data_IF_252726248894
#
_entry.id   IF_252726248894
#
_cell.length_a   1.000
_cell.length_b   1.000
_cell.length_c   1.000
_cell.angle_alpha   90.00
_cell.angle_beta   90.00
_cell.angle_gamma   90.00
#
_symmetry.space_group_name_H-M   'P 1'
#
loop_
_entity.id
_entity.type
_entity.pdbx_description
1 polymer ?
#
# COMPACT_ATOMS: atom_id res chain seq x y z
N UNK A 1 12.13 -23.68 -4.64
CA UNK A 1 12.21 -23.66 -2.99
C UNK A 1 11.23 -22.61 -1.96
N UNK A 2 10.83 -22.63 -1.33
CA UNK A 2 10.54 -21.36 -0.23
C UNK A 2 11.32 -20.24 -0.18
N UNK A 3 12.70 -21.09 0.09
CA UNK A 3 14.10 -20.09 0.00
C UNK A 3 14.24 -19.03 -1.08
N UNK A 4 13.73 -19.21 -2.30
CA UNK A 4 13.70 -18.52 -3.71
C UNK A 4 12.76 -17.84 -3.71
N UNK A 5 11.32 -17.66 -3.05
CA UNK A 5 10.13 -17.34 -3.48
C UNK A 5 10.71 -15.91 -2.05
N UNK A 6 10.79 -16.76 -1.01
CA UNK A 6 11.69 -15.30 0.02
C UNK A 6 12.31 -14.29 -0.60
N UNK A 7 13.77 -14.47 -1.20
CA UNK A 7 14.27 -13.78 -2.06
C UNK A 7 13.86 -13.06 -3.01
N UNK A 8 13.23 -13.75 -3.73
CA UNK A 8 12.30 -13.22 -4.76
C UNK A 8 11.44 -11.85 -4.52
N UNK A 9 11.08 -11.94 -4.04
CA UNK A 9 9.49 -11.05 -3.09
C UNK A 9 10.60 -10.05 -2.37
N UNK A 10 11.52 -10.25 -1.59
CA UNK A 10 12.31 -9.48 -1.14
C UNK A 10 13.23 -8.44 -1.72
N UNK A 11 13.99 -9.12 -3.14
CA UNK A 11 14.28 -8.23 -4.04
C UNK A 11 13.60 -7.22 -4.50
N UNK A 12 12.13 -7.71 -4.72
CA UNK A 12 11.56 -7.03 -5.41
C UNK A 12 10.75 -5.76 -4.70
N UNK A 13 10.43 -6.28 -3.71
CA UNK A 13 9.92 -4.88 -2.55
C UNK A 13 11.12 -4.21 -2.11
N UNK A 14 12.42 -4.57 -1.94
CA UNK A 14 13.53 -3.54 -1.58
C UNK A 14 13.35 -2.55 -3.17
N UNK A 15 13.36 -3.49 -3.91
CA UNK A 15 13.90 -2.41 -5.71
C UNK A 15 12.59 -1.45 -5.56
N UNK A 16 11.64 -1.55 -5.14
CA UNK A 16 10.33 -0.89 -5.39
C UNK A 16 10.03 0.33 -4.22
N UNK A 17 10.87 0.04 -3.36
CA UNK A 17 11.55 1.24 -1.62
C UNK A 17 12.24 1.96 -2.28
N UNK A 18 13.67 1.41 -3.17
CA UNK A 18 14.77 2.16 -3.43
C UNK A 18 13.94 3.33 -4.76
N UNK A 19 13.48 2.32 -5.44
CA UNK A 19 12.91 3.12 -6.87
C UNK A 19 11.49 4.04 -6.73
N UNK A 20 10.76 4.01 -5.78
CA UNK A 20 9.54 5.00 -5.35
C UNK A 20 10.60 6.16 -4.60
N UNK A 21 11.17 6.30 -3.93
CA UNK A 21 12.05 7.74 -3.65
C UNK A 21 12.48 8.52 -5.09
N UNK A 22 13.36 8.00 -6.02
CA UNK A 22 13.65 8.51 -7.43
C UNK A 22 12.67 9.22 -8.25
N UNK A 23 11.87 7.67 -8.51
CA UNK A 23 10.31 8.16 -9.40
C UNK A 23 9.63 9.45 -8.82
N UNK A 24 9.54 9.58 -7.68
CA UNK A 24 8.94 10.55 -7.09
C UNK A 24 9.24 11.89 -7.97
N UNK A 25 10.44 12.06 -7.77
CA UNK A 25 11.20 13.37 -8.67
C UNK A 25 10.84 13.47 -10.03
N UNK A 26 10.80 12.17 -10.85
CA UNK A 26 10.62 12.06 -11.72
C UNK A 26 8.80 12.54 -12.31
N UNK A 27 8.04 12.18 -11.47
CA UNK A 27 7.13 12.44 -11.98
C UNK A 27 6.38 14.29 -11.27
N UNK A 28 7.32 14.79 -10.60
CA UNK A 28 6.75 16.10 -10.88
C UNK A 28 7.42 16.76 -11.90
N UNK A 29 7.98 16.10 -12.80
CA UNK A 29 9.13 16.75 -13.92
C UNK A 29 8.17 16.41 -15.38
N UNK A 30 7.78 15.10 -15.47
CA UNK A 30 7.25 14.69 -16.38
C UNK A 30 5.64 14.13 -16.95
N UNK A 31 5.41 14.13 -18.18
CA UNK A 31 3.72 13.79 -18.08
C UNK A 31 3.16 12.33 -17.13
N UNK A 32 2.73 13.18 -16.33
CA UNK A 32 2.08 11.32 -15.43
C UNK A 32 1.22 10.40 -15.99
N UNK A 33 0.61 10.80 -17.26
CA UNK A 33 0.06 10.07 -18.39
C UNK A 33 0.89 8.89 -18.79
N UNK A 34 1.73 9.66 -19.81
CA UNK A 34 3.09 8.89 -20.37
C UNK A 34 4.17 8.22 -19.36
N UNK A 35 4.15 8.36 -17.67
CA UNK A 35 4.69 7.84 -16.78
C UNK A 35 3.66 6.41 -16.44
N UNK A 36 2.62 7.08 -16.08
CA UNK A 36 1.69 5.54 -15.84
C UNK A 36 2.08 5.05 -16.96
N UNK A 37 1.79 4.81 -18.13
CA UNK A 37 1.81 4.06 -19.49
C UNK A 37 3.10 2.95 -19.47
N UNK A 38 4.16 4.07 -19.31
CA UNK A 38 5.57 3.11 -19.34
C UNK A 38 5.50 2.50 -18.26
N UNK A 39 5.33 2.88 -17.05
CA UNK A 39 5.26 1.50 -15.98
C UNK A 39 4.67 0.68 -15.78
N UNK A 40 3.34 0.38 -16.48
CA UNK A 40 2.11 -0.33 -16.75
C UNK A 40 2.70 -0.96 -17.29
N UNK A 41 3.46 -0.86 -18.18
CA UNK A 41 4.52 -1.52 -20.12
C UNK A 41 5.29 -2.60 -19.18
N UNK A 42 6.13 -1.74 -18.26
CA UNK A 42 7.02 -2.87 -17.64
C UNK A 42 6.38 -3.79 -16.91
N UNK A 43 5.50 -3.22 -15.76
CA UNK A 43 5.13 -4.67 -15.08
C UNK A 43 4.47 -5.89 -16.04
N UNK A 44 3.93 -5.12 -17.16
CA UNK A 44 2.83 -6.32 -18.25
C UNK A 44 3.99 -7.51 -18.60
N UNK A 45 5.24 -6.30 -19.15
CA UNK A 45 6.44 -7.52 -19.87
C UNK A 45 7.34 -8.20 -18.72
N UNK A 46 7.24 -8.15 -17.19
CA UNK A 46 8.01 -8.61 -16.18
C UNK A 46 6.94 -9.73 -16.16
N UNK A 47 5.49 -9.36 -15.77
CA UNK A 47 4.78 -10.48 -15.77
C UNK A 47 4.58 -11.79 -16.46
N UNK A 48 5.07 -11.05 -17.50
CA UNK A 48 4.85 -12.27 -18.63
C UNK A 48 6.17 -12.99 -18.49
N UNK A 49 7.16 -12.24 -18.34
CA UNK A 49 8.35 -12.65 -18.62
C UNK A 49 8.60 -13.60 -17.40
N UNK A 50 7.77 -13.32 -15.90
CA UNK A 50 8.05 -14.87 -14.58
C UNK A 50 7.33 -16.04 -15.32
N UNK A 51 6.44 -16.18 -15.90
CA UNK A 51 5.74 -16.95 -16.41
C UNK A 51 6.54 -17.88 -17.65
N UNK A 52 7.41 -17.26 -18.34
CA UNK A 52 8.11 -18.13 -19.13
C UNK A 52 9.40 -18.56 -19.03
N UNK A 53 10.23 -17.65 -17.85
CA UNK A 53 11.86 -17.76 -17.80
C UNK A 53 11.51 -18.90 -16.51
N UNK A 54 12.63 -19.94 -16.91
CA UNK A 54 12.50 -20.76 -15.58
C UNK A 54 14.11 -20.65 -14.93
N UNK A 55 14.84 -19.68 -15.38
CA UNK A 55 16.16 -19.58 -14.93
C UNK A 55 15.89 -18.66 -13.47
N UNK A 56 16.77 -19.26 -12.60
CA UNK A 56 16.65 -18.21 -10.80
C UNK A 56 16.87 -17.18 -11.13
N UNK A 57 18.06 -16.80 -11.91
CA UNK A 57 18.99 -15.48 -11.48
C UNK A 57 18.46 -14.65 -12.49
N UNK A 58 17.59 -14.77 -14.02
CA UNK A 58 16.74 -14.04 -14.68
C UNK A 58 15.61 -13.56 -13.49
N UNK A 59 15.26 -14.25 -13.14
CA UNK A 59 13.93 -14.29 -12.84
C UNK A 59 14.33 -12.91 -11.32
N UNK A 60 15.73 -12.94 -10.46
CA UNK A 60 15.96 -12.02 -9.97
C UNK A 60 15.69 -10.61 -10.19
N UNK A 61 16.59 -10.70 -11.95
CA UNK A 61 16.54 -9.25 -12.59
C UNK A 61 14.61 -8.74 -12.33
N UNK A 62 13.74 -10.03 -13.69
CA UNK A 62 13.07 -9.69 -13.49
C UNK A 62 12.13 -8.73 -12.33
N UNK A 63 11.81 -9.51 -11.21
CA UNK A 63 11.74 -8.57 -10.12
C UNK A 63 12.17 -7.63 -9.41
N UNK A 64 13.68 -7.37 -9.91
CA UNK A 64 13.86 -6.05 -9.42
C UNK A 64 13.51 -4.79 -10.98
N UNK A 65 12.87 -5.19 -12.10
CA UNK A 65 12.36 -4.40 -13.10
C UNK A 65 11.20 -4.27 -12.33
N UNK A 66 10.21 -5.18 -12.06
CA UNK A 66 8.85 -5.07 -11.44
C UNK A 66 8.70 -4.52 -10.48
N UNK A 67 9.70 -4.57 -9.93
CA UNK A 67 9.56 -3.52 -8.08
C UNK A 67 9.48 -2.11 -8.90
N UNK A 68 10.78 -1.91 -9.69
CA UNK A 68 10.64 -0.52 -10.36
C UNK A 68 9.22 -0.08 -11.07
N UNK A 69 8.44 -0.91 -11.87
CA UNK A 69 7.49 -0.78 -12.28
C UNK A 69 6.41 -0.54 -11.41
N UNK A 70 6.30 -1.44 -10.18
CA UNK A 70 5.11 -1.21 -9.34
C UNK A 70 5.32 0.26 -8.85
N UNK A 71 6.38 0.31 -8.18
CA UNK A 71 7.13 1.57 -7.69
C UNK A 71 6.36 2.48 -8.59
N UNK A 72 6.47 2.86 -9.52
CA UNK A 72 6.23 3.79 -10.34
C UNK A 72 4.22 3.92 -10.56
N UNK A 73 3.99 2.88 -10.30
CA UNK A 73 2.49 2.83 -10.44
C UNK A 73 1.84 3.43 -9.24
N UNK A 74 2.13 2.98 -7.72
CA UNK A 74 2.30 3.05 -7.01
C UNK A 74 2.08 4.93 -6.48
N UNK A 75 3.36 4.82 -6.93
CA UNK A 75 3.54 6.34 -6.49
C UNK A 75 3.20 7.37 -6.96
N UNK A 76 2.37 6.97 -8.32
CA UNK A 76 1.88 8.27 -9.40
C UNK A 76 0.75 8.21 -8.92
N UNK A 77 -0.02 7.58 -8.60
CA UNK A 77 -1.51 7.76 -8.71
C UNK A 77 -2.32 8.20 -7.78
N UNK A 78 -1.01 8.85 -5.90
CA UNK A 78 -2.19 10.01 -5.18
C UNK A 78 -1.70 11.14 -5.92
N UNK A 79 -0.59 11.62 -6.47
CA UNK A 79 -0.58 12.53 -7.12
C UNK A 79 -1.41 13.26 -8.63
N UNK A 80 -1.95 12.07 -9.15
CA UNK A 80 -3.07 11.99 -10.03
C UNK A 80 -4.32 12.47 -9.52
N UNK A 81 -5.02 11.56 -8.20
CA UNK A 81 -5.68 11.91 -7.92
C UNK A 81 -6.00 13.11 -7.45
N UNK A 82 -4.95 13.58 -6.09
CA UNK A 82 -4.82 15.16 -6.19
C UNK A 82 -5.05 16.31 -7.19
N UNK A 83 -5.11 16.33 -8.64
CA UNK A 83 -5.36 17.09 -9.72
C UNK A 83 -7.00 17.31 -9.90
N UNK A 84 -7.70 15.82 -9.37
CA UNK A 84 -8.90 16.20 -9.46
C UNK A 84 -9.63 16.41 -8.36
N UNK A 85 -9.08 16.52 -7.20
CA UNK A 85 -9.79 16.62 -5.87
C UNK A 85 -10.62 18.51 -6.03
N UNK A 86 -12.13 18.12 -5.94
CA UNK A 86 -12.76 18.84 -5.63
C UNK A 86 -13.22 19.68 -4.77
N UNK A 87 -13.63 20.58 -3.53
CA UNK A 87 -14.41 20.14 -2.51
C UNK A 87 -15.54 18.81 -2.37
N UNK A 88 -16.42 19.02 -3.84
CA UNK A 88 -17.60 18.10 -3.82
C UNK A 88 -16.64 16.57 -3.34
N UNK A 89 -15.63 16.60 -3.83
CA UNK A 89 -14.77 15.14 -4.13
C UNK A 89 -13.49 15.05 -3.06
N UNK A 90 -13.79 15.06 -2.31
CA UNK A 90 -11.87 15.12 -0.98
C UNK A 90 -11.78 13.79 -0.87
N UNK A 91 -11.95 12.97 -1.11
CA UNK A 91 -12.10 11.56 -0.32
C UNK A 91 -11.49 10.53 -1.55
N UNK A 92 -10.65 11.28 -2.60
CA UNK A 92 -10.34 10.38 -3.50
C UNK A 92 -9.39 9.39 -3.74
N UNK A 93 -8.60 9.65 -2.54
CA UNK A 93 -7.24 8.40 -2.13
C UNK A 93 -8.14 7.40 -1.36
N UNK A 94 -9.23 7.72 -0.42
CA UNK A 94 -9.46 6.97 0.34
C UNK A 94 -10.56 5.76 -0.68
N UNK A 95 -11.31 6.47 -1.43
CA UNK A 95 -11.99 5.61 -2.63
C UNK A 95 -11.25 4.73 -3.81
N UNK A 96 -9.43 5.21 -3.42
CA UNK A 96 -8.98 4.38 -4.54
C UNK A 96 -8.19 3.53 -3.86
N UNK A 97 -7.97 3.23 -2.27
CA UNK A 97 -7.77 2.54 -1.76
C UNK A 97 -8.73 1.31 -1.59
N UNK A 98 -10.06 1.95 -1.50
CA UNK A 98 -11.42 1.23 -1.07
C UNK A 98 -10.99 0.18 -2.33
N UNK A 99 -11.45 0.68 -3.62
CA UNK A 99 -10.93 0.19 -5.17
C UNK A 99 -9.84 -1.39 -5.35
N UNK A 100 -8.81 -0.81 -4.79
CA UNK A 100 -7.82 -1.88 -4.91
C UNK A 100 -7.92 -2.61 -3.88
N UNK A 101 -8.36 -2.81 -2.57
CA UNK A 101 -8.56 -4.05 -1.64
C UNK A 101 -9.86 -4.74 -2.61
N UNK A 102 -10.81 -4.03 -2.81
CA UNK A 102 -11.64 -5.06 -3.47
C UNK A 102 -11.54 -5.92 -4.83
N UNK A 103 -10.28 -5.07 -5.80
CA UNK A 103 -9.63 -5.61 -6.78
C UNK A 103 -8.77 -6.36 -6.61
N UNK A 104 -8.46 -6.66 -5.45
CA UNK A 104 -6.94 -7.77 -4.72
C UNK A 104 -7.90 -8.73 -4.41
N UNK A 105 -9.33 -8.93 -3.94
CA UNK A 105 -10.05 -9.71 -3.30
C UNK A 105 -10.70 -10.38 -4.11
N UNK A 106 -11.36 -9.48 -5.58
CA UNK A 106 -11.70 -10.39 -6.65
C UNK A 106 -10.49 -10.99 -7.29
N UNK A 107 -9.55 -10.84 -7.10
CA UNK A 107 -8.44 -11.20 -8.19
C UNK A 107 -8.25 -12.29 -7.54
N UNK A 108 -7.93 -12.92 -6.26
CA UNK A 108 -7.59 -13.55 -5.22
C UNK A 108 -8.24 -14.82 -5.37
N UNK A 109 -10.04 -14.15 -5.16
CA UNK A 109 -10.86 -15.28 -5.45
C UNK A 109 -11.30 -15.97 -7.08
N UNK A 110 -10.79 -15.37 -8.18
CA UNK A 110 -10.81 -15.51 -9.52
C UNK A 110 -9.95 -16.79 -9.85
N UNK A 111 -8.51 -16.54 -8.97
CA UNK A 111 -7.29 -17.29 -8.48
C UNK A 111 -7.47 -18.48 -8.60
N UNK A 112 -8.56 -18.52 -7.19
CA UNK A 112 -8.81 -19.94 -6.95
C UNK A 112 -9.89 -20.49 -7.29
N UNK A 113 -10.59 -19.92 -7.73
CA UNK A 113 -11.81 -20.64 -8.83
C UNK A 113 -11.13 -21.40 -9.80
N UNK A 114 -10.34 -20.77 -10.50
CA UNK A 114 -10.12 -21.26 -12.02
C UNK A 114 -8.46 -22.25 -12.00
N UNK A 115 -8.06 -21.59 -9.89
CA UNK A 115 -7.14 -23.24 -9.92
C UNK A 115 -7.79 -24.44 -9.12
N UNK A 116 -9.10 -24.02 -8.80
CA UNK A 116 -9.36 -24.68 -7.94
C UNK A 116 -10.56 -26.06 -8.38
N UNK A 117 -10.73 -27.45 -7.81
CA UNK A 117 -11.14 -27.92 -8.75
C UNK A 117 -12.26 -28.42 -9.98
N UNK A 118 -12.82 -26.96 -9.46
CA UNK A 118 -14.06 -27.08 -10.76
C UNK A 118 -13.45 -26.85 -12.61
N UNK A 119 -12.20 -26.06 -12.58
CA UNK A 119 -11.80 -25.85 -13.56
C UNK A 119 -10.13 -26.11 -13.98
N UNK A 120 -9.33 -26.68 -12.72
CA UNK A 120 -8.29 -27.38 -13.23
C UNK A 120 -7.29 -26.66 -14.05
N UNK A 121 -7.68 -25.25 -14.07
CA UNK A 121 -6.40 -24.55 -14.45
C UNK A 121 -5.18 -24.46 -14.43
N UNK A 122 -4.13 -24.62 -14.85
CA UNK A 122 -2.46 -24.77 -14.32
C UNK A 122 -2.37 -23.06 -13.99
N UNK A 123 -2.10 -23.26 -13.10
CA UNK A 123 -1.67 -21.64 -12.13
C UNK A 123 -0.94 -20.58 -13.15
N UNK A 124 0.41 -21.13 -13.96
CA UNK A 124 0.78 -20.96 -15.44
C UNK A 124 -0.53 -19.87 -16.15
N UNK A 125 -1.02 -20.51 -16.30
CA UNK A 125 -1.96 -20.52 -17.61
C UNK A 125 -2.77 -18.83 -16.62
N UNK A 126 -3.35 -19.03 -15.71
CA UNK A 126 -4.21 -18.12 -14.56
C UNK A 126 -3.09 -16.53 -14.79
N UNK A 127 -2.09 -16.89 -14.25
CA UNK A 127 -0.66 -16.00 -14.66
C UNK A 127 -0.91 -15.44 -15.64
N UNK A 128 -1.09 -16.11 -17.06
CA UNK A 128 -1.19 -15.12 -18.51
C UNK A 128 -1.99 -14.10 -18.58
N UNK A 129 -3.63 -14.23 -17.45
CA UNK A 129 -4.24 -13.29 -17.25
C UNK A 129 -3.92 -11.90 -17.08
N UNK A 130 -3.24 -12.08 -15.83
CA UNK A 130 -2.48 -10.68 -16.00
C UNK A 130 -1.98 -9.87 -16.69
N UNK A 131 -0.68 -9.93 -17.15
CA UNK A 131 -0.51 -9.15 -17.78
C UNK A 131 -1.47 -8.43 -19.24
N UNK A 132 -2.50 -9.85 -19.89
CA UNK A 132 -3.54 -8.91 -20.39
C UNK A 132 -4.78 -7.79 -20.07
N UNK A 133 -4.41 -8.16 -18.52
CA UNK A 133 -5.44 -6.88 -17.55
C UNK A 133 -4.75 -6.07 -17.67
N UNK A 134 -2.83 -5.93 -17.37
CA UNK A 134 -2.25 -4.74 -17.99
C UNK A 134 -2.60 -4.10 -19.30
N UNK A 135 -2.66 -4.69 -20.34
CA UNK A 135 -2.61 -4.84 -21.36
C UNK A 135 -3.96 -3.79 -21.79
N UNK A 136 -4.92 -4.47 -21.60
CA UNK A 136 -6.22 -3.63 -21.53
C UNK A 136 -6.24 -2.60 -20.61
N UNK A 137 -5.85 -2.26 -19.44
CA UNK A 137 -5.32 -1.31 -18.52
C UNK A 137 -4.96 -0.07 -19.40
N UNK A 138 -3.90 -0.10 -20.22
CA UNK A 138 -2.89 0.60 -21.10
C UNK A 138 -4.09 0.88 -22.38
N UNK A 139 -4.83 0.45 -22.97
CA UNK A 139 -5.46 0.44 -23.53
C UNK A 139 -6.79 1.72 -23.24
N UNK A 140 -7.01 0.97 -22.31
CA UNK A 140 -8.37 2.31 -21.73
C UNK A 140 -7.87 3.48 -21.27
N UNK A 141 -6.62 3.43 -20.66
CA UNK A 141 -5.96 4.40 -19.98
C UNK A 141 -5.74 5.45 -21.36
N UNK A 142 -5.23 4.84 -22.32
CA UNK A 142 -4.74 5.87 -23.83
C UNK A 142 -5.98 6.58 -24.32
N UNK A 143 -6.96 5.73 -23.95
CA UNK A 143 -8.24 6.38 -24.92
C UNK A 143 -8.99 7.05 -23.98
N UNK A 144 -8.40 7.65 -22.85
CA UNK A 144 -9.16 8.48 -21.86
C UNK A 144 -7.64 10.07 -21.87
N UNK A 145 -8.58 10.81 -22.75
CA UNK A 145 -7.49 11.84 -23.00
C UNK A 145 -8.05 13.02 -21.72
N UNK A 146 -9.03 12.96 -20.88
CA UNK A 146 -8.86 14.34 -19.80
C UNK A 146 -7.73 14.15 -18.78
N UNK A 147 -7.29 13.10 -18.90
CA UNK A 147 -5.88 12.93 -17.99
C UNK A 147 -4.46 14.11 -18.09
N UNK A 148 -5.36 15.19 -17.67
CA UNK A 148 -4.62 16.45 -17.95
C UNK A 148 -3.24 16.45 -17.98
N UNK A 149 -2.67 16.34 -19.39
CA UNK A 149 -1.43 17.34 -19.91
C UNK A 149 -1.23 18.55 -19.40
N UNK A 150 -1.55 18.89 -17.95
CA UNK A 150 -1.71 20.50 -17.49
C UNK A 150 0.25 20.15 -17.31
N UNK A 151 0.72 20.33 -18.13
CA UNK A 151 2.40 20.84 -18.75
C UNK A 151 2.18 22.15 -17.84
N UNK A 152 3.08 22.01 -16.62
CA UNK A 152 3.08 23.12 -16.36
C UNK A 152 3.85 24.16 -16.79
N UNK A 153 3.54 25.27 -16.99
CA UNK A 153 4.24 26.36 -16.82
C UNK A 153 5.84 26.17 -16.20
N UNK A 154 6.93 26.51 -16.91
CA UNK A 154 7.97 26.19 -16.04
C UNK A 154 8.42 27.24 -15.47
N UNK A 155 7.49 27.38 -14.24
CA UNK A 155 8.10 28.85 -13.58
C UNK A 155 9.47 29.21 -12.97
N UNK A 156 10.18 29.99 -13.26
CA UNK A 156 11.18 30.33 -13.08
C UNK A 156 11.83 30.97 -11.73
N UNK A 157 10.64 30.54 -10.60
CA UNK A 157 10.59 30.94 -8.86
C UNK A 157 11.10 29.06 -8.44
N UNK A 158 11.53 28.42 -9.33
CA UNK A 158 12.06 27.21 -8.45
C UNK A 158 12.77 26.81 -7.71
N UNK A 159 13.58 27.51 -7.97
CA UNK A 159 14.89 27.69 -6.48
C UNK A 159 14.38 28.09 -4.96
N UNK A 160 13.97 29.29 -5.33
CA UNK A 160 13.62 30.17 -4.25
C UNK A 160 12.90 29.21 -2.89
N UNK A 161 11.88 28.70 -3.89
CA UNK A 161 11.02 27.68 -2.97
C UNK A 161 11.55 26.64 -2.09
N UNK A 162 12.32 26.04 -2.70
CA UNK A 162 12.93 24.78 -1.97
C UNK A 162 13.14 24.81 -0.82
N UNK A 163 13.90 26.16 -0.52
CA UNK A 163 14.82 26.71 0.75
C UNK A 163 13.42 26.62 1.77
N UNK A 164 12.27 27.50 1.43
CA UNK A 164 11.44 28.19 2.22
C UNK A 164 10.05 26.98 2.32
N UNK A 165 10.22 26.21 1.78
CA UNK A 165 8.95 24.97 2.00
C UNK A 165 9.36 24.01 2.82
N UNK A 166 10.21 23.28 3.03
CA UNK A 166 10.27 22.28 3.54
C UNK A 166 11.65 21.99 4.99
N UNK A 167 11.45 22.74 6.12
CA UNK A 167 12.77 21.88 7.10
C UNK A 167 13.16 21.00 7.04
N UNK A 168 13.70 20.60 7.27
CA UNK A 168 14.90 19.36 7.35
C UNK A 168 13.93 18.27 8.35
N UNK A 169 13.29 19.09 9.59
CA UNK A 169 12.63 18.39 10.41
C UNK A 169 11.33 18.30 9.84
N UNK A 170 10.65 18.68 9.01
CA UNK A 170 9.27 17.90 7.93
C UNK A 170 9.42 16.80 7.32
N UNK A 171 10.74 16.51 6.29
CA UNK A 171 11.06 15.26 5.91
C UNK A 171 11.35 14.40 6.95
N UNK A 172 11.79 14.40 7.96
CA UNK A 172 11.99 13.74 9.06
C UNK A 172 10.70 13.09 9.48
N UNK A 173 9.70 14.06 10.05
CA UNK A 173 8.44 13.32 10.47
C UNK A 173 7.62 12.88 9.37
N UNK A 174 8.14 13.16 7.84
CA UNK A 174 7.07 12.30 6.91
C UNK A 174 7.97 11.08 7.01
N UNK A 175 9.11 10.51 7.26
CA UNK A 175 9.83 9.69 7.11
C UNK A 175 9.19 8.70 8.14
N UNK A 176 9.67 9.29 9.44
CA UNK A 176 9.73 8.74 10.67
C UNK A 176 7.81 8.20 10.57
N UNK A 177 6.72 8.71 10.28
CA UNK A 177 5.58 8.36 10.33
C UNK A 177 5.14 7.66 9.55
N UNK A 178 5.96 7.62 8.25
CA UNK A 178 5.17 6.27 7.05
C UNK A 178 6.05 5.24 7.58
N UNK A 179 7.37 5.57 8.05
CA UNK A 179 8.07 4.17 8.12
C UNK A 179 7.25 3.02 9.47
N UNK A 180 6.49 3.91 10.87
CA UNK A 180 6.23 3.32 11.49
C UNK A 180 4.40 2.95 10.78
N UNK A 181 4.05 3.53 10.15
CA UNK A 181 2.65 2.99 9.50
C UNK A 181 2.96 1.68 8.93
N UNK A 182 4.14 1.76 7.64
CA UNK A 182 4.34 0.75 7.56
C UNK A 182 4.73 -0.86 8.29
N UNK A 183 5.17 -0.71 9.69
CA UNK A 183 5.39 -1.17 10.39
C UNK A 183 3.86 -1.87 10.93
N UNK A 184 3.31 -0.96 11.21
CA UNK A 184 2.08 -1.06 11.94
C UNK A 184 1.07 -2.45 11.59
N UNK A 185 0.92 -2.98 10.14
CA UNK A 185 0.06 -4.30 9.73
C UNK A 185 1.30 -5.16 9.95
N UNK A 186 1.96 -5.18 10.48
CA UNK A 186 2.76 -6.75 10.37
C UNK A 186 2.04 -7.77 10.64
N UNK A 187 1.01 -7.76 11.37
CA UNK A 187 0.47 -9.04 11.83
C UNK A 187 -0.32 -9.05 10.37
N UNK A 188 -0.96 -8.60 9.51
CA UNK A 188 -2.02 -8.31 9.19
C UNK A 188 -1.12 -9.03 7.58
N UNK A 189 0.13 -9.05 7.34
CA UNK A 189 1.15 -9.72 6.35
C UNK A 189 1.30 -11.54 7.10
N UNK A 190 1.15 -11.54 8.04
CA UNK A 190 1.60 -13.22 8.89
C UNK A 190 0.12 -13.70 8.79
N UNK A 191 -1.30 -12.53 8.98
CA UNK A 191 -2.40 -13.61 9.53
C UNK A 191 -3.16 -14.57 8.62
N UNK A 192 -2.17 -15.19 8.06
CA UNK A 192 -2.55 -16.60 7.17
C UNK A 192 -2.48 -17.92 8.32
N UNK A 193 -0.25 -17.49 8.52
CA UNK A 193 0.03 -18.28 9.51
C UNK A 193 -0.27 -18.15 10.68
N UNK A 194 -0.70 -16.89 10.97
CA UNK A 194 -0.79 -16.76 12.76
C UNK A 194 -2.19 -17.74 12.78
N UNK A 195 -3.33 -17.62 12.17
CA UNK A 195 -4.60 -18.47 12.22
C UNK A 195 -3.74 -20.12 11.67
N UNK A 196 -3.30 -19.91 10.94
CA UNK A 196 -2.84 -21.58 10.87
C UNK A 196 -2.31 -22.44 12.34
N UNK A 197 -1.06 -21.74 12.69
CA UNK A 197 -0.33 -22.12 13.85
C UNK A 197 -1.47 -22.17 14.74
N UNK A 198 -2.61 -21.50 15.34
CA UNK A 198 -2.89 -21.18 16.68
C UNK A 198 -4.46 -21.62 16.67
N UNK A 199 -5.23 -22.25 15.58
CA UNK A 199 -6.28 -22.50 15.50
C UNK A 199 -6.48 -23.92 14.75
N UNK A 200 -5.21 -24.46 13.92
CA UNK A 200 -5.23 -25.65 13.40
C UNK A 200 -6.29 -25.36 12.34
N UNK A 201 -6.24 -24.44 11.71
CA UNK A 201 -7.54 -23.82 10.44
C UNK A 201 -7.06 -24.58 9.25
N UNK A 202 -7.28 -25.24 8.04
CA UNK A 202 -7.30 -24.97 6.85
C UNK A 202 -6.80 -23.83 6.16
N UNK A 203 -5.46 -24.49 5.45
CA UNK A 203 -4.91 -23.27 4.30
C UNK A 203 -6.26 -22.72 3.50
N UNK A 204 -7.02 -23.66 3.09
CA UNK A 204 -8.11 -23.08 1.70
C UNK A 204 -9.38 -22.58 2.83
N UNK A 205 -9.66 -22.93 4.24
CA UNK A 205 -10.83 -21.86 4.72
C UNK A 205 -9.70 -20.74 5.34
N UNK A 206 -8.43 -20.69 5.74
CA UNK A 206 -7.87 -19.33 5.65
C UNK A 206 -8.00 -18.47 4.70
N UNK A 207 -7.82 -18.68 3.63
CA UNK A 207 -7.68 -18.39 2.27
C UNK A 207 -9.21 -17.54 2.37
N UNK A 208 -10.11 -17.85 2.39
CA UNK A 208 -11.56 -17.52 1.96
C UNK A 208 -11.99 -16.64 2.72
N UNK A 209 -11.65 -16.80 4.25
CA UNK A 209 -12.31 -16.03 5.67
C UNK A 209 -11.13 -15.15 5.01
N UNK A 210 -10.19 -14.60 4.66
CA UNK A 210 -9.08 -13.37 4.62
C UNK A 210 -9.29 -12.68 3.25
N UNK A 211 -10.01 -13.46 2.45
CA UNK A 211 -10.80 -12.70 0.99
C UNK A 211 -12.06 -11.96 1.68
N UNK A 212 -12.77 -12.58 2.22
CA UNK A 212 -14.23 -12.26 2.97
C UNK A 212 -13.73 -10.92 3.87
N UNK A 213 -12.69 -11.37 4.74
CA UNK A 213 -12.61 -9.79 5.50
C UNK A 213 -11.97 -8.75 4.42
N UNK A 214 -11.23 -9.08 3.79
CA UNK A 214 -10.59 -7.76 2.94
C UNK A 214 -12.02 -7.30 2.15
N UNK A 215 -12.93 -8.11 1.28
CA UNK A 215 -14.03 -7.85 0.65
C UNK A 215 -14.92 -6.61 1.47
N UNK A 216 -15.47 -7.15 2.72
CA UNK A 216 -16.07 -6.79 3.39
C UNK A 216 -15.44 -5.43 3.79
N UNK A 217 -13.67 -5.13 4.21
CA UNK A 217 -13.05 -4.14 4.74
C UNK A 217 -13.52 -3.46 3.47
N UNK A 218 -12.95 -3.67 2.16
CA UNK A 218 -13.20 -2.38 1.05
C UNK A 218 -14.32 -2.21 1.25
N UNK A 219 -15.30 -2.70 1.31
CA UNK A 219 -16.98 -2.06 0.79
C UNK A 219 -17.15 -1.27 2.07
N UNK A 220 -16.72 -1.44 3.15
CA UNK A 220 -16.72 -0.38 4.69
C UNK A 220 -16.62 0.85 4.67
N UNK A 221 -14.74 0.41 3.59
CA UNK A 221 -14.22 1.82 3.58
C UNK A 221 -14.83 2.71 2.85
N UNK A 222 -15.50 1.92 1.57
CA UNK A 222 -16.07 2.68 0.36
C UNK A 222 -17.29 3.78 0.66
N UNK A 223 -17.95 3.06 1.63
CA UNK A 223 -19.56 3.64 2.37
C UNK A 223 -18.55 5.23 3.20
N UNK A 224 -17.60 4.73 4.32
CA UNK A 224 -16.88 5.55 5.30
C UNK A 224 -16.51 6.48 4.64
N UNK A 225 -16.00 6.66 3.27
CA UNK A 225 -15.46 7.64 2.76
C UNK A 225 -16.00 8.45 2.22
N UNK A 226 -17.42 8.44 2.08
CA UNK A 226 -18.62 9.33 1.89
C UNK A 226 -18.61 10.13 3.13
N UNK A 227 -18.36 9.72 4.25
CA UNK A 227 -18.54 10.96 5.59
C UNK A 227 -16.91 11.92 5.77
N UNK A 228 -17.35 12.82 6.22
CA UNK A 228 -16.16 13.87 6.45
C UNK A 228 -15.54 13.55 7.83
N UNK A 229 -14.29 12.49 8.05
CA UNK A 229 -13.59 11.87 9.29
C UNK A 229 -11.97 12.92 9.24
N UNK A 230 -12.19 14.35 8.76
CA UNK A 230 -10.59 14.99 8.56
C UNK A 230 -10.49 15.66 9.74
N UNK A 231 -11.05 15.82 10.61
CA UNK A 231 -10.55 16.26 11.96
C UNK A 231 -9.81 15.38 12.68
N UNK A 232 -8.36 16.26 13.44
CA UNK A 232 -7.67 15.23 14.41
C UNK A 232 -8.60 14.09 15.28
N UNK A 233 -9.49 14.63 15.72
CA UNK A 233 -10.01 13.96 17.08
C UNK A 233 -10.79 12.39 16.43
N UNK A 234 -11.12 12.52 14.63
CA UNK A 234 -11.66 11.27 14.10
C UNK A 234 -10.17 10.74 13.94
N UNK A 235 -9.50 10.69 13.54
CA UNK A 235 -7.42 10.50 13.67
C UNK A 235 -7.43 9.78 14.81
N UNK A 236 -7.37 10.37 16.17
CA UNK A 236 -7.42 10.30 17.75
C UNK A 236 -8.10 8.99 18.24
N UNK A 237 -9.78 8.86 17.73
CA UNK A 237 -10.25 7.69 18.30
C UNK A 237 -9.76 6.33 17.08
N UNK A 238 -9.71 6.68 15.57
CA UNK A 238 -9.26 5.33 14.94
C UNK A 238 -8.05 5.07 15.81
N UNK A 239 -6.94 5.76 15.99
CA UNK A 239 -5.75 5.29 16.87
C UNK A 239 -6.46 4.09 18.27
N UNK A 240 -7.23 5.23 19.10
CA UNK A 240 -7.37 5.01 20.25
C UNK A 240 -8.11 3.28 19.48
N UNK A 241 -9.04 3.55 18.73
CA UNK A 241 -10.07 2.22 18.40
C UNK A 241 -8.62 1.02 18.25
N UNK A 242 -7.69 1.31 17.13
CA UNK A 242 -6.44 0.09 16.29
C UNK A 242 -5.98 0.12 18.06
N UNK A 243 -5.84 0.59 18.79
CA UNK A 243 -4.61 -0.05 19.62
C UNK A 243 -5.80 -0.91 20.97
N UNK A 244 -7.18 0.19 21.28
CA UNK A 244 -7.92 -1.56 21.68
C UNK A 244 -8.41 -2.64 20.93
N UNK A 245 -8.25 -2.39 19.53
CA UNK A 245 -8.07 -4.03 18.75
C UNK A 245 -7.16 -5.07 19.08
N UNK A 246 -6.45 -4.65 18.92
CA UNK A 246 -4.97 -4.96 19.29
C UNK A 246 -4.91 -5.74 20.95
N UNK A 247 -5.17 -4.91 21.56
CA UNK A 247 -5.22 -5.04 23.17
C UNK A 247 -5.93 -6.82 23.36
N UNK A 248 -7.43 -6.54 22.68
CA UNK A 248 -8.47 -8.10 22.49
C UNK A 248 -7.37 -8.72 21.72
N UNK A 249 -6.90 -8.72 20.81
CA UNK A 249 -6.04 -9.62 19.75
C UNK A 249 -5.22 -10.18 20.71
N UNK A 250 -4.52 -9.80 21.33
CA UNK A 250 -3.56 -10.07 22.29
C UNK A 250 -4.66 -11.22 23.53
N UNK A 251 -5.47 -10.35 24.45
CA UNK A 251 -6.28 -11.26 25.55
C UNK A 251 -7.10 -12.29 24.99
N UNK A 252 -8.18 -11.80 24.23
CA UNK A 252 -8.57 -12.60 23.99
C UNK A 252 -8.87 -14.32 22.49
N UNK A 253 -8.82 -15.19 23.60
CA UNK A 253 -8.27 -16.47 22.61
C UNK A 253 -9.43 -17.08 21.72
N UNK A 254 -10.39 -16.43 21.31
CA UNK A 254 -11.92 -17.04 20.48
C UNK A 254 -11.46 -16.76 18.88
N UNK A 255 -11.34 -17.61 18.50
CA UNK A 255 -11.59 -17.26 16.99
C UNK A 255 -12.47 -16.55 16.36
N UNK A 256 -14.19 -16.43 16.48
CA UNK A 256 -14.55 -15.13 15.72
C UNK A 256 -14.32 -14.28 16.63
N UNK A 257 -14.15 -13.72 17.78
CA UNK A 257 -13.70 -12.31 18.17
C UNK A 257 -12.36 -11.89 17.27
N UNK A 258 -11.40 -12.50 17.12
CA UNK A 258 -9.62 -12.76 16.16
C UNK A 258 -10.47 -12.35 14.95
N UNK A 259 -11.62 -13.18 14.62
CA UNK A 259 -11.82 -12.48 13.08
C UNK A 259 -12.17 -11.33 12.47
N UNK A 260 -13.26 -10.79 13.75
CA UNK A 260 -13.95 -9.65 13.83
C UNK A 260 -13.15 -8.64 13.94
N UNK A 261 -12.16 -8.47 15.47
CA UNK A 261 -10.71 -7.76 15.62
C UNK A 261 -10.06 -7.86 14.32
N UNK A 262 -9.49 -8.82 13.77
CA UNK A 262 -8.69 -8.39 12.22
C UNK A 262 -9.76 -7.71 11.15
N UNK A 263 -10.96 -7.88 10.83
CA UNK A 263 -11.48 -7.28 10.33
C UNK A 263 -11.56 -5.70 10.50
N UNK A 264 -11.76 -5.08 12.19
CA UNK A 264 -11.75 -4.00 12.29
C UNK A 264 -10.44 -3.13 12.18
N UNK A 265 -9.32 -4.13 12.40
CA UNK A 265 -8.18 -3.61 12.20
C UNK A 265 -7.87 -3.29 10.81
N UNK A 266 -8.62 -3.97 9.86
CA UNK A 266 -7.71 -3.50 8.50
C UNK A 266 -8.65 -2.59 8.16
N UNK A 267 -10.09 -2.22 8.54
CA UNK A 267 -10.62 -1.01 8.02
C UNK A 267 -10.28 -0.04 8.50
N UNK A 268 -9.98 0.01 10.08
CA UNK A 268 -9.38 1.12 10.89
C UNK A 268 -8.10 1.58 10.19
N UNK A 269 -6.93 0.65 10.20
CA UNK A 269 -5.23 0.97 9.52
C UNK A 269 -5.65 1.56 8.14
N UNK A 270 -6.45 0.84 7.18
CA UNK A 270 -6.51 1.92 5.88
C UNK A 270 -7.27 2.64 5.61
N UNK A 271 -8.37 3.31 6.48
CA UNK A 271 -8.76 5.01 6.80
C UNK A 271 -7.91 5.67 7.03
N UNK A 272 -7.07 4.89 8.24
CA UNK A 272 -5.91 5.93 8.96
C UNK A 272 -5.10 6.62 7.46
N UNK A 273 -3.86 5.67 7.12
CA UNK A 273 -3.38 5.26 6.43
C UNK A 273 -3.66 6.62 5.24
N UNK A 274 -5.02 6.16 4.48
CA UNK A 274 -5.33 7.01 3.54
C UNK A 274 -5.84 8.71 4.02
N UNK A 275 -6.09 8.53 5.49
CA UNK A 275 -6.50 10.27 6.08
C UNK A 275 -4.99 10.65 5.76
N UNK A 276 -4.35 9.89 6.44
CA UNK A 276 -3.06 10.45 6.23
C UNK A 276 -2.13 11.14 5.39
N UNK A 277 -2.70 9.78 4.15
CA UNK A 277 -1.56 10.57 3.17
C UNK A 277 -2.63 11.52 2.38
N UNK A 278 -3.82 11.57 2.79
CA UNK A 278 -4.56 12.74 2.45
C UNK A 278 -4.19 14.23 3.23
N UNK A 279 -4.39 14.12 4.06
CA UNK A 279 -3.36 15.31 4.87
C UNK A 279 -2.11 15.92 4.42
N UNK A 280 -1.35 15.11 4.14
CA UNK A 280 0.21 15.40 4.16
C UNK A 280 -0.04 15.97 2.44
N UNK A 281 -0.40 15.07 1.54
CA UNK A 281 -0.62 15.74 -0.03
C UNK A 281 -1.27 17.01 0.37
N UNK A 282 -2.25 17.33 0.68
CA UNK A 282 -3.09 18.60 0.62
C UNK A 282 -2.17 19.82 1.56
N UNK A 283 -1.29 19.32 2.14
CA UNK A 283 -0.66 20.67 2.78
C UNK A 283 0.88 20.84 1.94
N UNK A 284 1.02 20.19 1.14
CA UNK A 284 1.94 20.25 0.37
C UNK A 284 1.56 21.12 -0.72
N UNK A 285 2.50 21.61 -1.33
CA UNK A 285 2.54 22.04 -2.62
C UNK A 285 2.59 21.21 -3.73
N UNK A 286 1.43 21.19 -4.63
CA UNK A 286 0.67 20.67 -5.78
C UNK A 286 2.41 20.27 -6.74
N UNK A 287 3.76 21.29 -6.96
CA UNK A 287 4.46 20.88 -7.58
C UNK A 287 6.08 19.68 -6.80
N UNK A 288 5.43 19.33 -5.91
CA UNK A 288 5.83 18.40 -4.92
C UNK A 288 5.20 16.78 -4.33
N UNK A 289 3.91 16.99 -5.23
CA UNK A 289 3.08 15.92 -4.67
C UNK A 289 3.95 14.28 -5.19
N UNK A 290 5.13 14.58 -6.10
CA UNK A 290 4.91 13.52 -6.83
C UNK A 290 6.65 12.95 -5.91
N UNK A 291 7.48 14.04 -5.69
CA UNK A 291 8.42 13.76 -4.36
C UNK A 291 7.71 12.84 -3.39
N UNK A 292 6.99 13.85 -2.29
CA UNK A 292 6.44 13.85 -1.06
C UNK A 292 5.79 12.41 -1.25
N UNK A 293 5.38 11.54 -2.70
CA UNK A 293 4.28 10.59 -3.12
C UNK A 293 5.65 9.49 -2.80
N UNK A 294 6.65 10.08 -3.71
CA UNK A 294 7.76 9.13 -3.32
C UNK A 294 8.44 8.50 -2.43
N UNK A 295 8.53 9.64 -1.45
CA UNK A 295 9.00 9.45 -0.12
C UNK A 295 8.21 8.52 0.79
N UNK A 296 6.82 8.49 0.81
CA UNK A 296 5.92 8.22 1.80
C UNK A 296 6.25 6.80 1.34
N UNK A 297 6.37 6.59 -0.39
CA UNK A 297 5.82 4.63 -0.57
C UNK A 297 7.62 4.21 -0.23
N UNK A 298 8.63 5.20 -0.20
CA UNK A 298 9.40 4.47 -0.34
C UNK A 298 9.35 4.39 1.50
N UNK A 299 9.29 4.63 2.22
CA UNK A 299 9.15 4.42 3.75
C UNK A 299 8.29 3.57 4.13
N UNK A 300 6.67 3.13 3.84
CA UNK A 300 6.35 2.36 3.68
C UNK A 300 6.85 0.83 2.76
N UNK A 301 7.62 0.48 2.03
CA UNK A 301 7.87 -0.35 1.22
C UNK A 301 9.33 -0.85 2.16
N UNK A 302 9.73 0.38 2.38
CA UNK A 302 11.02 -0.44 3.21
C UNK A 302 10.86 -0.73 4.44
N UNK A 303 9.63 -0.44 5.56
CA UNK A 303 9.18 -0.55 6.55
C UNK A 303 8.36 -2.12 6.31
N UNK A 304 7.69 -2.35 5.12
CA UNK A 304 7.51 -3.25 5.03
C UNK A 304 8.30 -4.51 4.73
N UNK A 305 9.65 -4.35 4.19
CA UNK A 305 10.29 -5.10 3.57
C UNK A 305 11.19 -5.60 5.11
N UNK A 306 11.40 -5.08 5.40
CA UNK A 306 11.92 -5.11 6.89
C UNK A 306 11.30 -5.83 8.25
N UNK A 307 9.74 -5.48 7.97
CA UNK A 307 8.55 -6.09 8.79
C UNK A 307 8.70 -7.23 8.27
N UNK A 308 8.67 -7.86 7.30
CA UNK A 308 8.61 -9.46 6.74
C UNK A 308 9.32 -10.04 7.41
N UNK A 309 10.76 -9.75 7.35
CA UNK A 309 12.15 -10.06 7.84
C UNK A 309 11.61 -10.62 9.55
N UNK A 310 11.45 -9.28 10.09
CA UNK A 310 11.49 -9.28 11.82
C UNK A 310 10.30 -10.22 12.26
N UNK A 311 8.79 -10.34 11.26
CA UNK A 311 7.56 -10.82 11.39
C UNK A 311 7.86 -12.53 11.00
N UNK A 312 8.61 -12.96 10.29
CA UNK A 312 8.56 -14.26 9.87
C UNK A 312 10.24 -14.74 11.32
N UNK A 313 10.76 -14.10 11.98
CA UNK A 313 12.15 -14.09 13.25
C UNK A 313 10.37 -14.36 14.35
N UNK A 314 9.45 -13.55 14.41
CA UNK A 314 8.97 -13.25 15.51
C UNK A 314 7.75 -14.69 15.69
N UNK A 315 7.14 -15.51 14.48
CA UNK A 315 6.91 -16.35 14.47
C UNK A 315 7.49 -17.79 14.34
N UNK A 316 8.71 -17.46 14.14
CA UNK A 316 9.41 -18.63 14.33
C UNK A 316 9.56 -18.85 15.86
N UNK A 317 9.71 -17.75 16.77
CA UNK A 317 10.07 -17.70 18.25
C UNK A 317 8.58 -18.19 18.76
N UNK A 318 7.54 -17.66 17.93
CA UNK A 318 6.04 -17.88 18.76
C UNK A 318 5.66 -16.78 19.38
N UNK A 319 6.39 -15.65 19.73
CA UNK A 319 6.23 -14.54 20.44
C UNK A 319 5.15 -13.34 19.77
N UNK A 320 3.55 -14.34 19.67
CA UNK A 320 2.89 -13.30 19.19
C UNK A 320 2.46 -12.01 19.65
N UNK A 321 2.87 -11.39 21.29
CA UNK A 321 2.15 -10.56 21.61
C UNK A 321 3.63 -9.35 21.27
N UNK A 322 4.03 -9.41 20.80
CA UNK A 322 5.48 -9.01 19.93
C UNK A 322 4.99 -8.16 18.90
N UNK A 323 3.87 -8.95 17.99
CA UNK A 323 3.48 -8.35 17.24
C UNK A 323 2.33 -7.59 17.26
N UNK A 324 1.88 -7.05 18.00
CA UNK A 324 0.51 -6.21 18.57
C UNK A 324 1.38 -5.25 19.33
N UNK A 325 2.75 -5.44 20.21
CA UNK A 325 3.06 -4.40 20.92
C UNK A 325 4.27 -3.31 19.47
N UNK A 326 4.44 -4.50 18.78
CA UNK A 326 5.07 -3.15 17.78
C UNK A 326 4.27 -2.57 16.53
N UNK A 327 2.84 -3.00 16.59
CA UNK A 327 1.89 -2.58 16.24
C UNK A 327 1.26 -1.34 16.74
N UNK A 328 1.20 -1.32 18.09
CA UNK A 328 0.90 -0.16 19.20
C UNK A 328 1.79 0.54 19.03
N UNK A 329 2.93 0.35 19.51
CA UNK A 329 4.13 1.63 19.28
C UNK A 329 4.32 2.02 17.90
N UNK A 330 4.30 1.45 17.14
CA UNK A 330 4.22 2.18 15.40
C UNK A 330 3.30 2.84 14.89
N UNK A 331 2.36 2.46 15.64
CA UNK A 331 0.97 3.39 15.03
C UNK A 331 0.97 4.59 16.31
N UNK A 332 1.22 4.57 17.32
CA UNK A 332 1.31 5.70 18.41
C UNK A 332 2.47 6.62 17.68
N UNK A 333 3.24 6.28 17.59
CA UNK A 333 4.58 7.45 16.87
C UNK A 333 4.48 8.23 15.87
N UNK A 334 3.95 6.90 14.72
CA UNK A 334 3.07 7.74 13.44
C UNK A 334 2.37 9.13 13.94
N UNK A 335 1.55 8.36 14.76
CA UNK A 335 0.56 9.36 14.96
C UNK A 335 0.80 10.69 15.66
N UNK A 336 1.72 10.51 16.77
CA UNK A 336 2.43 11.36 17.33
C UNK A 336 3.45 12.51 15.94
N UNK A 337 4.27 12.13 15.53
CA UNK A 337 5.15 12.30 14.07
C UNK A 337 4.26 13.67 13.27
N UNK A 338 3.33 12.94 13.10
CA UNK A 338 2.04 13.75 12.09
C UNK A 338 1.45 14.61 13.02
N UNK A 339 0.87 14.62 14.40
CA UNK A 339 0.13 16.06 14.72
C UNK A 339 1.41 16.86 15.23
N UNK A 340 2.64 16.70 15.30
CA UNK A 340 3.76 17.49 15.14
C UNK A 340 3.80 18.22 13.74
N UNK A 341 3.80 18.02 12.91
CA UNK A 341 3.51 18.46 11.34
C UNK A 341 2.55 18.82 11.19
N UNK A 342 1.31 18.47 11.76
CA UNK A 342 0.15 19.60 11.48
C UNK A 342 0.15 20.53 12.24
N UNK A 343 0.70 20.95 13.48
CA UNK A 343 0.99 21.71 13.99
C UNK A 343 2.12 22.59 13.65
N UNK A 344 3.00 22.41 13.02
CA UNK A 344 3.82 23.44 12.72
C UNK A 344 4.14 24.45 11.52
N UNK A 345 3.19 24.05 10.61
CA UNK A 345 2.51 25.01 9.44
C UNK A 345 1.45 25.87 9.82
N UNK A 346 0.83 25.83 10.76
CA UNK A 346 -0.32 26.71 11.83
C UNK A 346 0.71 28.19 12.28
N UNK A 347 2.16 27.79 12.80
CA UNK A 347 3.36 29.09 12.49
C UNK A 347 3.48 29.21 11.46
#
# INVERSE_FOLDING_TARGET
SNAFLEKFLAIGNFSMAVSSYFIGFTIDRYNKKKLMLFFSSICAICIFGEVVISNEIVMYVVSVIYGIGAAGLITIVPPILMTYKTEENRNFIVYNRAINIISLTIGALLAGLLTGKQFSISIKNVLLIVPILYIVSIIVFTLHDNIASKSREKSKERNFYLKKLVSERYWILIIVAFLCLGFAPLLVNFINVYFYNRYNIDVSNIAYMYALINFCSGITIFFVSKMEFKSIKCIMSMVVLIILDNIILVVWNNLYIQVCCVFAYICLFELLTSYVYDIVLSKTNSNFHGRISGVIQASCNLSETLGIYIGGVMLGLKCYWLFFGVSIISTVVSIISIIILMKEKDD
#
